data_IF_745072030113
#
_entry.id   IF_745072030113
#
_cell.length_a   1.000
_cell.length_b   1.000
_cell.length_c   1.000
_cell.angle_alpha   90.00
_cell.angle_beta   90.00
_cell.angle_gamma   90.00
#
_symmetry.space_group_name_H-M   'P 1'
#
loop_
_entity.id
_entity.type
_entity.pdbx_description
1 polymer ?
#
# COMPACT_ATOMS: atom_id res chain seq x y z
N UNK A 1 -2.82 -35.51 0.53
CA UNK A 1 -3.73 -34.57 0.35
C UNK A 1 -2.55 -33.10 0.57
N UNK A 2 -1.89 -32.40 -0.77
CA UNK A 2 -1.26 -31.40 -0.47
C UNK A 2 -2.03 -30.10 -0.97
N UNK A 3 -1.98 -29.44 0.11
CA UNK A 3 -2.60 -27.97 0.57
C UNK A 3 -1.67 -27.53 -0.59
N UNK A 4 -2.53 -27.04 -1.90
CA UNK A 4 -1.49 -25.94 -2.66
C UNK A 4 -2.30 -24.72 -2.23
N UNK A 5 -1.24 -23.90 -1.37
CA UNK A 5 -1.76 -22.87 -1.23
C UNK A 5 -1.14 -22.17 -2.33
N UNK A 6 -1.96 -21.41 -2.99
CA UNK A 6 -1.90 -20.71 -4.18
C UNK A 6 -1.47 -19.69 -3.83
N UNK A 7 -0.01 -19.09 -3.57
CA UNK A 7 0.37 -18.00 -3.47
C UNK A 7 0.32 -16.89 -3.88
N UNK A 8 -0.35 -15.90 -3.77
CA UNK A 8 -1.08 -15.35 -4.26
C UNK A 8 0.73 -14.05 -4.80
N UNK A 9 0.83 -13.24 -5.97
CA UNK A 9 1.68 -12.71 -5.99
C UNK A 9 1.90 -11.39 -5.40
N UNK A 10 3.09 -10.75 -4.61
CA UNK A 10 2.82 -9.41 -3.68
C UNK A 10 2.33 -8.46 -4.06
N UNK A 11 2.31 -8.41 -5.40
CA UNK A 11 1.61 -7.19 -5.97
C UNK A 11 0.20 -7.36 -6.14
N UNK A 12 -0.22 -8.54 -6.17
CA UNK A 12 -2.12 -8.67 -5.55
C UNK A 12 -2.26 -8.72 -4.18
N UNK A 13 -1.51 -8.59 -3.37
CA UNK A 13 -1.26 -8.48 -2.18
C UNK A 13 -1.43 -6.87 -1.66
N UNK A 14 -0.71 -6.24 -2.20
CA UNK A 14 -0.22 -5.00 -2.11
C UNK A 14 -1.91 -4.26 -2.74
N UNK A 15 -2.36 -4.94 -4.28
CA UNK A 15 -3.53 -3.96 -4.44
C UNK A 15 -4.90 -4.28 -3.80
N UNK A 16 -5.28 -5.58 -3.32
CA UNK A 16 -6.31 -5.59 -1.97
C UNK A 16 -6.27 -4.33 -1.50
N UNK A 17 -4.67 -4.51 -0.32
CA UNK A 17 -4.78 -3.57 0.64
C UNK A 17 -4.87 -2.03 0.25
N UNK A 18 -4.33 -1.80 -0.49
CA UNK A 18 -4.61 -0.36 -1.43
C UNK A 18 -6.15 -0.14 -1.81
N UNK A 19 -6.92 -1.25 -2.35
CA UNK A 19 -8.34 -1.27 -2.55
C UNK A 19 -9.01 -0.77 -0.79
N UNK A 20 -8.80 -2.40 0.03
CA UNK A 20 -9.01 -1.65 1.54
C UNK A 20 -9.13 -0.36 2.45
N UNK A 21 -7.79 0.26 2.00
CA UNK A 21 -7.62 1.65 2.26
C UNK A 21 -8.18 3.20 1.83
N UNK A 22 -8.46 2.65 0.07
CA UNK A 22 -9.47 3.72 -0.04
C UNK A 22 -11.11 3.13 0.02
N UNK A 23 -11.71 2.27 0.24
CA UNK A 23 -12.94 1.25 0.59
C UNK A 23 -13.34 1.93 2.14
N UNK A 24 -11.82 2.19 2.83
CA UNK A 24 -12.67 1.76 4.52
C UNK A 24 -11.60 2.70 5.52
N UNK A 25 -11.32 3.48 4.84
CA UNK A 25 -10.15 4.79 5.57
C UNK A 25 -11.02 5.18 6.81
N UNK A 26 -12.23 5.58 6.59
CA UNK A 26 -12.84 6.50 7.68
C UNK A 26 -13.46 5.83 8.64
N UNK A 27 -13.89 4.52 8.39
CA UNK A 27 -14.87 3.49 9.09
C UNK A 27 -14.05 2.67 10.03
N UNK A 28 -12.98 2.61 10.62
CA UNK A 28 -12.35 1.69 11.51
C UNK A 28 -10.61 1.00 11.08
N UNK A 29 -10.40 2.21 10.36
CA UNK A 29 -8.44 2.31 10.51
C UNK A 29 -8.10 1.15 10.87
N UNK A 30 -8.33 -0.04 9.93
CA UNK A 30 -7.55 -1.30 9.94
C UNK A 30 -6.24 -0.99 10.13
N UNK A 31 -5.22 -0.49 11.18
CA UNK A 31 -3.89 -0.50 11.49
C UNK A 31 -3.00 -1.70 10.82
N UNK A 32 -3.49 -2.94 10.83
CA UNK A 32 -2.72 -3.88 9.95
C UNK A 32 -2.56 -3.76 8.43
N UNK A 33 -3.79 -3.27 7.86
CA UNK A 33 -3.34 -3.21 6.77
C UNK A 33 -2.42 -2.24 6.17
N UNK A 34 -2.27 -0.86 6.78
CA UNK A 34 -0.72 0.10 6.72
C UNK A 34 0.29 -0.76 7.20
N UNK A 35 0.54 -1.40 8.15
CA UNK A 35 1.48 -2.39 8.72
C UNK A 35 1.89 -3.14 7.69
N UNK A 36 1.09 -4.23 7.20
CA UNK A 36 1.66 -5.42 6.45
C UNK A 36 1.86 -4.63 4.88
N UNK A 37 1.04 -3.53 4.49
CA UNK A 37 1.92 -3.01 2.83
C UNK A 37 2.90 -2.36 3.72
N UNK A 38 3.55 -1.47 4.70
CA UNK A 38 4.40 -1.18 5.04
C UNK A 38 5.73 -2.08 5.07
N UNK A 39 5.51 -3.01 5.53
CA UNK A 39 6.30 -3.92 5.77
C UNK A 39 6.39 -4.47 4.30
N UNK A 40 5.39 -4.51 3.16
CA UNK A 40 5.91 -5.28 2.32
C UNK A 40 6.88 -4.09 0.98
N UNK A 41 6.94 -2.99 1.24
CA UNK A 41 7.38 -2.02 0.33
C UNK A 41 9.30 -2.14 0.91
N UNK A 42 8.78 -2.30 2.37
CA UNK A 42 10.46 -2.25 3.43
C UNK A 42 11.15 -3.68 2.69
N UNK A 43 10.39 -4.61 2.31
CA UNK A 43 11.11 -6.11 2.44
C UNK A 43 11.43 -6.27 0.89
N UNK A 44 10.14 -5.80 -0.42
CA UNK A 44 10.40 -6.55 -1.79
C UNK A 44 10.79 -5.76 -2.29
N UNK A 45 11.09 -6.20 -3.78
CA UNK A 45 11.07 -5.16 -5.06
C UNK A 45 9.97 -5.28 -5.82
N UNK A 46 9.68 -4.25 -6.31
CA UNK A 46 8.12 -3.83 -7.14
C UNK A 46 8.66 -3.65 -8.52
N UNK A 47 8.11 -4.87 -9.39
CA UNK A 47 7.92 -3.84 -10.76
C UNK A 47 6.64 -3.03 -11.37
N UNK A 48 6.44 -1.84 -11.82
CA UNK A 48 5.35 -0.78 -11.81
C UNK A 48 4.66 -1.07 -12.95
N UNK A 49 4.78 -2.14 -13.68
CA UNK A 49 3.91 -2.85 -14.67
C UNK A 49 3.28 -4.10 -14.17
N UNK A 50 3.58 -4.93 -13.20
CA UNK A 50 2.87 -5.60 -12.66
C UNK A 50 2.05 -5.24 -11.44
N UNK A 51 2.22 -4.01 -10.41
CA UNK A 51 1.59 -3.55 -10.07
C UNK A 51 0.36 -2.56 -10.41
N UNK A 52 0.73 -1.86 -11.92
CA UNK A 52 -0.34 -1.57 -12.65
C UNK A 52 -1.69 -2.74 -12.90
N UNK A 53 -1.05 -4.03 -13.39
CA UNK A 53 -1.85 -4.98 -13.60
C UNK A 53 -2.55 -5.37 -12.46
N UNK A 54 -2.27 -5.65 -11.63
CA UNK A 54 -2.94 -6.08 -9.86
C UNK A 54 -4.00 -4.97 -9.58
N UNK A 55 -3.43 -3.75 -9.69
CA UNK A 55 -3.86 -2.38 -9.33
C UNK A 55 -5.60 -2.34 -10.09
N UNK A 56 -5.43 -2.70 -11.15
CA UNK A 56 -6.52 -2.54 -12.34
C UNK A 56 -7.12 -3.58 -12.13
N UNK A 57 -6.70 -4.87 -12.36
CA UNK A 57 -7.82 -6.19 -11.40
C UNK A 57 -8.32 -5.87 -10.38
N UNK A 58 -7.70 -5.69 -9.04
CA UNK A 58 -8.20 -6.18 -8.25
C UNK A 58 -9.56 -4.82 -8.06
N UNK A 59 -9.46 -3.54 -8.53
CA UNK A 59 -10.23 -2.71 -8.49
C UNK A 59 -11.49 -3.04 -9.46
N UNK A 60 -11.69 -3.53 -10.54
CA UNK A 60 -12.10 -4.00 -11.60
C UNK A 60 -13.05 -5.09 -11.38
N UNK A 61 -12.15 -6.06 -10.58
CA UNK A 61 -12.82 -6.91 -9.42
C UNK A 61 -13.88 -6.81 -8.21
N UNK A 62 -13.48 -5.52 -7.78
CA UNK A 62 -14.37 -4.75 -6.84
C UNK A 62 -15.31 -4.34 -6.84
N UNK A 63 -15.94 -3.74 -8.90
CA UNK A 63 -16.37 -2.80 -9.11
C UNK A 63 -16.27 -1.08 -8.58
N UNK A 64 -14.81 -1.17 -8.48
CA UNK A 64 -14.33 0.01 -7.76
C UNK A 64 -13.73 1.01 -8.86
N UNK A 65 -14.03 2.32 -8.89
CA UNK A 65 -12.96 2.62 -9.93
C UNK A 65 -11.97 3.37 -9.28
N UNK A 66 -10.70 3.17 -10.08
CA UNK A 66 -9.39 4.17 -9.63
C UNK A 66 -9.12 5.06 -9.03
N UNK A 67 -8.84 5.79 -7.55
CA UNK A 67 -8.90 6.90 -7.41
C UNK A 67 -7.90 7.92 -8.08
N UNK A 68 -8.65 9.11 -9.15
CA UNK A 68 -8.01 9.95 -9.44
C UNK A 68 -7.07 10.90 -8.74
N UNK A 69 -7.38 10.83 -7.58
CA UNK A 69 -6.95 11.83 -6.43
C UNK A 69 -6.13 11.32 -5.21
N UNK A 70 -5.17 11.66 -4.06
CA UNK A 70 -4.71 11.05 -3.11
C UNK A 70 -5.48 10.90 -2.46
N UNK A 71 -5.91 9.45 -1.95
CA UNK A 71 -7.08 8.64 -0.88
C UNK A 71 -6.81 9.50 0.47
N UNK A 72 -7.86 9.48 0.68
CA UNK A 72 -7.75 10.34 2.69
C UNK A 72 -7.33 9.62 2.96
N UNK A 73 -7.40 8.39 3.22
CA UNK A 73 -6.54 7.09 4.47
C UNK A 73 -5.35 7.40 4.01
N UNK A 74 -4.93 7.64 2.57
CA UNK A 74 -3.18 7.81 2.38
C UNK A 74 -2.25 9.58 2.78
N UNK A 75 -2.98 10.53 3.39
CA UNK A 75 -3.22 11.43 3.58
C UNK A 75 -1.86 11.67 5.15
N UNK A 76 -1.12 12.12 4.91
CA UNK A 76 -0.33 12.52 6.30
C UNK A 76 -0.79 13.43 7.16
N UNK A 77 -2.16 14.38 7.01
CA UNK A 77 -3.26 14.56 8.16
C UNK A 77 -3.97 13.20 8.61
N UNK A 78 -4.29 12.38 7.83
CA UNK A 78 -4.86 11.49 8.28
C UNK A 78 -4.15 10.53 9.25
N UNK A 79 -2.55 10.36 8.69
CA UNK A 79 -1.64 9.55 9.76
C UNK A 79 -1.84 10.26 11.07
N UNK A 80 -1.76 11.64 11.10
CA UNK A 80 -1.57 12.89 12.45
C UNK A 80 -2.91 12.13 13.35
N UNK A 81 -3.71 12.12 12.63
CA UNK A 81 -5.20 11.84 13.24
C UNK A 81 -5.76 10.67 13.91
N UNK A 82 -4.15 10.27 13.37
CA UNK A 82 -4.52 8.55 13.15
C UNK A 82 -3.88 7.74 14.20
N UNK A 83 -2.76 8.61 14.79
CA UNK A 83 -1.47 8.34 15.62
C UNK A 83 -1.73 7.51 17.05
N UNK A 84 -2.19 7.40 18.01
CA UNK A 84 -2.82 7.04 19.21
C UNK A 84 -3.18 5.50 18.32
N UNK A 85 -4.21 5.48 17.26
CA UNK A 85 -4.83 4.12 16.55
C UNK A 85 -3.36 3.05 16.30
N UNK A 86 -2.49 3.63 15.47
CA UNK A 86 -1.57 2.81 15.47
C UNK A 86 -0.52 2.74 16.17
N UNK A 87 -0.05 4.05 17.22
CA UNK A 87 0.45 2.95 18.85
C UNK A 87 -0.20 1.93 19.09
N UNK A 88 -1.45 2.14 19.66
CA UNK A 88 -1.76 0.95 20.27
C UNK A 88 -2.26 -0.23 19.40
N UNK A 89 -1.94 -0.39 18.00
CA UNK A 89 -1.70 -1.50 17.52
C UNK A 89 -0.25 -1.97 17.38
N UNK A 90 0.66 -1.33 16.99
CA UNK A 90 1.99 -1.58 17.24
C UNK A 90 2.09 -2.02 18.98
N UNK A 91 1.93 -1.39 19.96
CA UNK A 91 2.22 -1.80 21.64
C UNK A 91 1.34 -3.26 21.38
N UNK A 92 0.20 -3.43 21.16
CA UNK A 92 -0.87 -4.75 21.33
C UNK A 92 0.08 -5.72 20.31
N UNK A 93 0.49 -5.69 18.63
CA UNK A 93 1.23 -5.93 18.27
C UNK A 93 2.44 -6.78 18.45
N UNK A 94 3.58 -5.64 19.38
CA UNK A 94 4.93 -5.55 19.64
C UNK A 94 5.65 -5.66 18.60
N UNK A 95 5.31 -4.85 17.41
CA UNK A 95 5.60 -4.53 16.24
C UNK A 95 6.24 -2.99 16.32
N UNK A 96 6.31 -2.21 16.92
CA UNK A 96 6.74 -0.78 17.35
C UNK A 96 8.60 -0.74 16.96
N UNK A 97 9.26 -0.23 15.76
CA UNK A 97 10.62 -0.31 15.45
C UNK A 97 10.85 1.67 15.55
N UNK A 98 11.70 1.67 15.46
CA UNK A 98 12.00 3.53 14.92
C UNK A 98 11.50 4.21 13.64
N UNK A 99 11.14 3.01 12.69
CA UNK A 99 11.07 3.48 11.20
C UNK A 99 9.62 3.49 11.26
N UNK A 100 8.78 3.25 12.45
CA UNK A 100 7.67 2.95 12.02
C UNK A 100 7.04 3.74 12.76
N UNK A 101 7.03 3.76 14.55
CA UNK A 101 6.70 4.69 15.33
C UNK A 101 6.01 5.95 14.77
N UNK A 102 6.34 7.11 13.70
CA UNK A 102 5.27 7.91 13.25
C UNK A 102 4.61 7.49 11.91
N UNK A 103 3.14 7.20 12.02
CA UNK A 103 2.60 6.76 11.48
C UNK A 103 2.20 7.86 10.21
N UNK A 104 2.47 9.42 10.24
CA UNK A 104 2.07 10.39 9.25
C UNK A 104 3.59 9.71 7.80
N UNK A 105 4.64 8.99 8.75
CA UNK A 105 5.90 9.34 7.61
C UNK A 105 5.38 7.86 7.13
N UNK A 106 5.20 7.01 7.69
CA UNK A 106 4.76 5.33 7.20
C UNK A 106 3.48 5.83 5.95
N UNK A 107 2.37 6.60 6.36
CA UNK A 107 1.53 6.99 5.25
C UNK A 107 2.23 7.64 3.90
N UNK A 108 3.67 8.46 4.08
CA UNK A 108 4.34 9.11 2.77
C UNK A 108 4.88 8.17 1.98
N UNK A 109 5.67 7.54 2.30
CA UNK A 109 6.36 6.30 2.65
C UNK A 109 5.45 5.46 1.58
N UNK A 110 4.42 5.37 2.16
CA UNK A 110 3.12 3.94 1.39
C UNK A 110 2.61 5.08 0.19
N UNK A 111 2.06 6.30 -0.16
CA UNK A 111 1.91 6.84 -1.31
C UNK A 111 3.23 7.28 -1.85
N UNK A 112 4.02 7.38 -1.72
CA UNK A 112 5.35 7.26 -2.76
C UNK A 112 5.62 6.44 -3.23
N UNK A 113 4.91 5.19 -2.54
CA UNK A 113 5.25 3.76 -3.18
C UNK A 113 3.95 3.49 -4.06
N UNK A 114 3.12 4.00 -3.61
CA UNK A 114 1.60 3.55 -4.23
C UNK A 114 1.37 4.43 -5.68
N UNK A 115 1.38 5.62 -5.54
CA UNK A 115 0.99 6.87 -6.07
C UNK A 115 1.80 6.55 -8.05
N UNK A 116 2.69 6.48 -8.60
CA UNK A 116 3.12 5.96 -9.57
C UNK A 116 3.21 4.59 -10.72
N UNK A 117 2.61 3.49 -9.59
CA UNK A 117 1.56 2.45 -10.41
C UNK A 117 0.29 2.59 -10.27
N UNK A 118 -0.44 3.70 -9.78
CA UNK A 118 -1.90 4.08 -9.94
C UNK A 118 -2.15 5.07 -10.85
N UNK A 119 -0.93 5.94 -10.44
CA UNK A 119 -1.46 7.16 -11.84
C UNK A 119 -0.72 6.76 -13.20
N UNK A 120 -0.29 5.71 -13.35
CA UNK A 120 -0.06 4.82 -14.88
C UNK A 120 -1.02 4.01 -15.04
N UNK A 121 -1.84 3.77 -14.04
CA UNK A 121 -3.20 2.96 -14.07
C UNK A 121 -4.18 3.57 -14.84
N UNK A 122 -4.21 4.99 -14.22
CA UNK A 122 -5.06 5.93 -14.58
C UNK A 122 -4.81 6.65 -15.69
N UNK A 123 -3.90 6.56 -15.97
CA UNK A 123 -3.32 7.35 -17.37
C UNK A 123 -2.98 6.33 -18.79
N UNK A 124 -3.05 4.89 -18.59
CA UNK A 124 -3.03 3.99 -19.25
C UNK A 124 -1.40 4.02 -19.82
N UNK A 125 -0.69 4.48 -19.01
CA UNK A 125 1.12 4.76 -19.45
C UNK A 125 2.06 3.27 -19.19
N UNK A 126 2.51 2.74 -19.83
CA UNK A 126 3.61 1.91 -19.71
C UNK A 126 4.85 3.39 -18.99
N UNK A 127 5.48 2.20 -17.95
CA UNK A 127 6.47 2.61 -16.93
C UNK A 127 7.43 1.53 -16.44
N UNK A 128 8.50 1.84 -17.05
CA UNK A 128 9.29 0.59 -16.79
C UNK A 128 10.43 1.59 -15.45
N UNK A 129 10.28 1.23 -14.69
CA UNK A 129 10.33 1.65 -13.10
C UNK A 129 10.02 0.26 -11.64
N UNK A 130 11.05 0.31 -11.31
CA UNK A 130 11.29 -0.45 -10.33
C UNK A 130 11.67 0.50 -8.79
N UNK A 131 10.98 -0.41 -7.87
CA UNK A 131 10.44 0.19 -6.67
C UNK A 131 11.67 -1.28 -5.70
N UNK A 132 12.77 0.01 -5.16
CA UNK A 132 13.88 -0.80 -4.67
C UNK A 132 13.75 -0.23 -2.60
N UNK A 133 13.33 -1.50 -1.73
CA UNK A 133 13.74 -0.83 -0.41
C UNK A 133 14.78 -0.04 -0.51
N UNK A 134 14.08 1.06 0.49
CA UNK A 134 14.94 2.17 1.35
C UNK A 134 15.25 3.21 0.04
N UNK A 135 15.39 2.14 -0.95
CA UNK A 135 15.79 3.58 -2.46
C UNK A 135 15.02 4.20 -2.90
N UNK A 136 13.46 3.68 -3.33
CA UNK A 136 12.48 4.05 -3.77
C UNK A 136 12.63 3.70 -4.85
N UNK A 137 11.61 4.15 -6.13
CA UNK A 137 11.82 3.84 -7.63
C UNK A 137 12.72 4.33 -8.33
N UNK A 138 13.07 3.72 -9.23
CA UNK A 138 14.27 3.67 -10.34
C UNK A 138 13.39 3.77 -11.10
N UNK A 139 13.90 4.25 -12.70
CA UNK A 139 13.90 4.26 -14.10
C UNK A 139 14.61 3.00 -14.47
N UNK A 140 14.35 2.12 -15.70
CA UNK A 140 15.48 1.48 -16.34
C UNK A 140 15.02 0.95 -17.39
#
# INVERSE_FOLDING_TARGET
KSAQIKSYPKEAVVAEKFHAMVRHAELNSRMKDYYDLWLLVRTFEFDTHNLQRAIKTTFGQRDTNLPTERPIGLTTTFGSNHQTHWNGFLEKSKLETEENNNFAKVIELLWEFIEPPLRNSVEEKRSNSRWYPKKGWKSF
#
